data_IF_518255170915
#
_entry.id   IF_518255170915
#
_cell.length_a   1.000
_cell.length_b   1.000
_cell.length_c   1.000
_cell.angle_alpha   90.00
_cell.angle_beta   90.00
_cell.angle_gamma   90.00
#
_symmetry.space_group_name_H-M   'P 1'
#
loop_
_entity.id
_entity.type
_entity.pdbx_description
1 polymer ?
#
# COMPACT_ATOMS: atom_id res chain seq x y z
N UNK A 1 -10.02 17.28 -9.99
CA UNK A 1 -10.79 17.89 -10.45
C UNK A 1 -9.33 19.34 -11.38
N UNK A 2 -8.29 19.31 -10.33
CA UNK A 2 -7.15 20.53 -11.23
C UNK A 2 -6.58 20.04 -12.11
N UNK A 3 -5.85 18.55 -11.75
CA UNK A 3 -5.53 17.45 -12.57
C UNK A 3 -5.79 16.82 -13.91
N UNK A 4 -7.39 16.96 -14.18
CA UNK A 4 -8.45 16.30 -14.94
C UNK A 4 -7.95 14.56 -14.74
N UNK A 5 -7.04 14.19 -13.54
CA UNK A 5 -7.19 12.51 -13.53
C UNK A 5 -8.10 11.94 -12.42
N UNK A 6 -8.09 10.74 -12.99
CA UNK A 6 -9.43 9.86 -12.62
C UNK A 6 -8.58 9.56 -11.33
N UNK A 7 -9.77 8.94 -10.52
CA UNK A 7 -9.54 8.24 -9.28
C UNK A 7 -9.73 6.62 -9.40
N UNK A 8 -8.92 6.05 -9.44
CA UNK A 8 -8.94 4.10 -9.06
C UNK A 8 -9.09 3.90 -7.54
N UNK A 9 -10.25 3.12 -7.45
CA UNK A 9 -10.68 2.64 -6.26
C UNK A 9 -11.45 1.61 -6.33
N UNK A 10 -12.15 1.12 -5.03
CA UNK A 10 -13.22 0.43 -4.55
C UNK A 10 -14.51 1.30 -4.99
N UNK A 11 -15.83 0.57 -5.92
CA UNK A 11 -16.81 0.60 -6.07
C UNK A 11 -17.52 2.44 -5.10
N UNK A 12 -17.72 1.76 -4.06
CA UNK A 12 -17.83 2.90 -3.07
C UNK A 12 -17.14 4.16 -3.09
N UNK A 13 -16.02 3.92 -3.23
CA UNK A 13 -15.33 5.19 -2.92
C UNK A 13 -15.44 6.17 -4.47
N UNK A 14 -15.37 5.74 -5.64
CA UNK A 14 -15.48 6.18 -6.52
C UNK A 14 -16.59 6.59 -6.91
N UNK A 15 -17.68 6.09 -6.72
CA UNK A 15 -19.18 6.51 -6.51
C UNK A 15 -19.29 7.72 -5.16
N UNK A 16 -18.92 8.02 -4.53
CA UNK A 16 -18.37 9.26 -3.51
C UNK A 16 -18.03 10.11 -4.48
N UNK A 17 -16.62 10.14 -4.91
CA UNK A 17 -16.02 11.04 -6.12
C UNK A 17 -17.17 11.48 -6.95
N UNK A 18 -17.47 10.48 -7.88
CA UNK A 18 -18.46 10.96 -8.65
C UNK A 18 -19.55 11.71 -8.40
N UNK A 19 -20.11 11.57 -7.22
CA UNK A 19 -21.53 12.68 -6.96
C UNK A 19 -20.43 14.00 -6.32
N UNK A 20 -19.04 13.90 -6.35
CA UNK A 20 -18.67 15.13 -6.56
C UNK A 20 -18.45 16.14 -7.71
N UNK A 21 -18.32 15.09 -8.92
CA UNK A 21 -18.10 15.46 -10.24
C UNK A 21 -16.76 15.34 -10.06
N UNK A 22 -15.92 14.20 -10.08
CA UNK A 22 -14.50 13.73 -10.13
C UNK A 22 -14.71 12.52 -10.54
N UNK A 23 -14.27 12.27 -12.03
CA UNK A 23 -14.27 10.92 -12.79
C UNK A 23 -12.98 9.91 -12.21
N UNK A 24 -13.96 8.56 -12.09
CA UNK A 24 -12.92 7.63 -11.74
C UNK A 24 -13.26 6.15 -12.25
N UNK A 25 -12.54 5.39 -11.77
CA UNK A 25 -12.37 3.96 -12.76
C UNK A 25 -12.57 3.24 -11.58
N UNK A 26 -13.83 2.50 -11.24
CA UNK A 26 -14.04 1.33 -10.10
C UNK A 26 -13.39 -0.04 -10.18
N UNK A 27 -13.29 -0.16 -9.08
CA UNK A 27 -12.45 -1.72 -9.05
C UNK A 27 -12.74 -2.55 -8.17
N UNK A 28 -12.34 -3.44 -7.42
CA UNK A 28 -12.83 -4.60 -6.30
C UNK A 28 -11.82 -5.14 -6.12
N UNK A 29 -11.65 -5.89 -4.87
CA UNK A 29 -10.78 -6.90 -4.51
C UNK A 29 -10.58 -8.37 -5.62
N UNK A 30 -9.33 -8.38 -6.00
CA UNK A 30 -9.16 -9.27 -7.13
C UNK A 30 -9.23 -9.19 -8.18
N UNK A 31 -9.74 -7.71 -8.45
CA UNK A 31 -9.58 -7.45 -10.19
C UNK A 31 -8.84 -6.49 -10.60
N UNK A 32 -8.32 -6.92 -11.75
CA UNK A 32 -7.41 -6.42 -12.15
C UNK A 32 -7.63 -5.65 -13.15
N UNK A 33 -6.89 -4.70 -13.73
CA UNK A 33 -7.28 -3.93 -15.32
C UNK A 33 -6.47 -3.24 -15.99
N UNK A 34 -5.77 -3.26 -17.13
CA UNK A 34 -4.90 -2.82 -17.59
C UNK A 34 -5.17 -1.30 -17.99
N UNK A 35 -4.61 -0.40 -17.58
CA UNK A 35 -4.15 1.31 -17.98
C UNK A 35 -3.33 1.11 -19.30
N UNK A 36 -2.96 2.40 -19.75
CA UNK A 36 -2.02 2.46 -20.43
C UNK A 36 -0.94 2.72 -20.00
N UNK A 37 -0.64 2.96 -18.99
CA UNK A 37 0.86 3.12 -18.36
C UNK A 37 1.23 1.86 -17.81
N UNK A 38 0.18 0.69 -17.60
CA UNK A 38 0.49 -0.40 -16.71
C UNK A 38 -0.68 -1.05 -16.32
N UNK A 39 -0.70 -2.46 -15.37
CA UNK A 39 -1.92 -3.16 -14.92
C UNK A 39 -1.54 -2.84 -13.64
N UNK A 40 -2.53 -2.79 -13.13
CA UNK A 40 -3.27 -2.20 -12.01
C UNK A 40 -3.70 -3.53 -11.22
N UNK A 41 -3.76 -4.40 -9.65
CA UNK A 41 -4.59 -5.49 -9.73
C UNK A 41 -4.71 -4.58 -7.77
N UNK A 42 -6.16 -4.28 -8.04
CA UNK A 42 -6.44 -4.35 -6.46
C UNK A 42 -6.48 -5.99 -5.36
N UNK A 43 -5.95 -5.30 -4.13
CA UNK A 43 -5.76 -6.70 -3.17
C UNK A 43 -6.46 -6.57 -2.06
N UNK A 44 -6.19 -7.14 -1.29
CA UNK A 44 -6.84 -7.68 -0.29
C UNK A 44 -5.90 -6.57 0.69
N UNK A 45 -6.39 -5.98 1.82
CA UNK A 45 -5.89 -5.58 3.33
C UNK A 45 -6.98 -5.62 4.26
N UNK A 46 -6.76 -5.94 5.50
CA UNK A 46 -7.06 -5.89 6.92
C UNK A 46 -6.94 -4.65 7.89
N UNK A 47 -8.44 -3.66 7.39
CA UNK A 47 -8.55 -2.32 8.04
C UNK A 47 -9.85 -1.83 8.06
N UNK A 48 -10.07 -0.61 8.23
CA UNK A 48 -11.54 -0.19 8.27
C UNK A 48 -11.53 0.83 7.28
N UNK A 49 -12.90 1.22 6.11
CA UNK A 49 -12.91 2.61 5.47
C UNK A 49 -14.39 2.71 5.38
N UNK A 50 -13.93 3.83 5.86
CA UNK A 50 -15.42 4.59 6.11
C UNK A 50 -14.91 6.43 5.54
N UNK A 51 -16.17 7.05 5.49
CA UNK A 51 -15.80 8.47 5.37
C UNK A 51 -15.79 9.16 6.57
N UNK A 52 -15.46 10.68 6.59
CA UNK A 52 -15.68 11.00 7.86
C UNK A 52 -17.01 10.90 8.90
N UNK A 53 -17.69 11.28 7.87
CA UNK A 53 -19.07 11.25 8.48
C UNK A 53 -19.97 10.39 8.58
N UNK A 54 -18.97 8.91 8.87
CA UNK A 54 -19.24 7.68 8.78
C UNK A 54 -20.02 6.84 7.83
N UNK A 55 -20.13 7.46 6.84
CA UNK A 55 -20.62 6.74 5.56
C UNK A 55 -19.66 5.70 4.92
N UNK A 56 -20.19 4.69 4.57
CA UNK A 56 -19.40 3.01 4.19
C UNK A 56 -18.53 3.86 2.78
N UNK A 57 -17.25 3.23 2.73
CA UNK A 57 -15.91 3.48 2.15
C UNK A 57 -15.73 2.09 1.48
N UNK A 58 -16.39 1.13 1.28
CA UNK A 58 -16.24 -0.32 1.07
C UNK A 58 -15.32 -0.87 1.75
N UNK A 59 -14.66 -1.68 1.15
CA UNK A 59 -13.51 -2.78 2.07
C UNK A 59 -11.73 -1.80 1.75
N UNK A 60 -11.49 -1.89 2.58
CA UNK A 60 -9.90 -1.23 2.23
C UNK A 60 -9.34 -2.33 1.43
N UNK A 61 -8.11 -1.86 0.62
CA UNK A 61 -6.82 -2.53 0.44
C UNK A 61 -6.00 -1.97 0.03
N UNK A 62 -4.67 -2.56 -0.89
CA UNK A 62 -3.84 -2.08 -1.38
C UNK A 62 -3.49 -2.48 -3.27
N UNK A 63 -2.64 -2.06 -3.85
CA UNK A 63 -2.45 -2.19 -5.34
C UNK A 63 -1.15 -2.92 -5.71
N UNK A 64 -1.42 -3.55 -6.33
CA UNK A 64 0.37 -4.52 -7.07
C UNK A 64 -0.17 -3.26 -8.50
N UNK A 65 1.06 -2.42 -9.04
CA UNK A 65 1.72 -1.97 -10.28
C UNK A 65 2.22 -2.79 -10.90
N UNK A 66 2.02 -3.23 -12.15
CA UNK A 66 3.03 -3.63 -13.13
C UNK A 66 3.12 -2.99 -14.68
N UNK A 67 4.34 -2.60 -14.28
CA UNK A 67 4.74 -1.41 -15.52
C UNK A 67 6.18 -1.94 -15.58
N UNK A 68 6.71 -1.22 -17.10
CA UNK A 68 7.55 -1.56 -18.07
C UNK A 68 8.78 -1.05 -16.99
N UNK A 69 9.15 -0.25 -15.83
CA UNK A 69 9.50 0.07 -15.42
C UNK A 69 9.72 -0.41 -13.80
N UNK A 70 8.92 -1.22 -13.29
CA UNK A 70 8.76 -1.85 -12.32
C UNK A 70 7.73 -2.55 -11.82
N UNK A 71 7.17 -3.44 -10.46
CA UNK A 71 6.87 -3.79 -10.14
C UNK A 71 6.71 -3.83 -8.67
N UNK A 72 5.72 -2.89 -8.49
CA UNK A 72 5.57 -2.41 -7.16
C UNK A 72 4.10 -2.55 -6.29
N UNK A 73 4.10 -3.13 -5.09
CA UNK A 73 3.44 -3.56 -4.12
C UNK A 73 2.86 -2.36 -3.23
N UNK A 74 1.56 -1.70 -2.75
CA UNK A 74 1.41 -0.23 -2.21
C UNK A 74 0.22 -1.15 -1.11
N UNK A 75 0.76 -1.53 -0.12
CA UNK A 75 -0.28 -2.22 1.21
C UNK A 75 -1.64 -1.41 1.20
N UNK A 76 -1.72 -0.06 1.83
CA UNK A 76 -2.56 0.85 2.37
C UNK A 76 -2.23 0.72 3.24
N UNK A 77 -3.27 1.06 4.73
CA UNK A 77 -3.14 0.70 5.78
C UNK A 77 -4.06 -1.01 5.97
N UNK A 78 -2.60 -1.63 6.84
CA UNK A 78 -3.53 -3.21 6.90
C UNK A 78 -2.75 -3.75 7.92
N UNK A 79 -3.50 -4.84 8.91
CA UNK A 79 -2.34 -6.07 9.54
C UNK A 79 -1.92 -7.00 8.70
N UNK A 80 -0.94 -7.39 9.23
CA UNK A 80 -0.22 -8.47 8.24
C UNK A 80 -1.51 -9.38 8.41
N UNK A 81 -1.47 -9.94 6.50
CA UNK A 81 -2.78 -10.88 6.77
C UNK A 81 -2.03 -11.99 5.48
N UNK A 82 -2.63 -13.79 5.63
CA UNK A 82 -1.78 -14.13 4.41
C UNK A 82 -2.42 -14.04 3.21
N UNK A 83 -3.10 -13.28 2.53
CA UNK A 83 -3.50 -13.09 1.39
C UNK A 83 -1.96 -12.27 1.33
N UNK A 84 -1.44 -11.95 1.90
CA UNK A 84 -0.13 -11.17 1.20
C UNK A 84 0.88 -12.46 0.44
N UNK A 85 0.52 -13.78 0.56
CA UNK A 85 1.39 -15.02 0.07
C UNK A 85 0.93 -15.12 -1.13
N UNK A 86 -0.21 -14.91 -1.49
CA UNK A 86 -0.81 -14.41 -2.91
C UNK A 86 0.04 -13.62 -3.80
N UNK A 87 0.45 -12.53 -3.31
CA UNK A 87 1.16 -11.74 -4.22
C UNK A 87 2.40 -11.80 -5.17
N UNK A 88 3.24 -12.98 -4.46
CA UNK A 88 4.63 -13.50 -5.15
C UNK A 88 4.20 -14.48 -6.05
N UNK A 89 2.92 -15.22 -6.06
CA UNK A 89 2.25 -16.45 -6.87
C UNK A 89 1.54 -15.69 -8.34
N UNK A 90 1.66 -14.57 -8.21
CA UNK A 90 0.90 -13.22 -9.35
C UNK A 90 2.18 -12.31 -9.82
N UNK A 91 2.83 -11.81 -9.09
CA UNK A 91 4.02 -10.58 -9.94
C UNK A 91 5.00 -10.84 -8.91
N UNK A 92 6.12 -10.73 -9.37
CA UNK A 92 7.71 -10.86 -8.78
C UNK A 92 7.28 -9.01 -8.43
N UNK A 93 7.64 -8.82 -7.64
CA UNK A 93 7.82 -7.15 -7.05
C UNK A 93 9.76 -6.64 -6.80
N UNK A 94 9.15 -5.55 -7.51
CA UNK A 94 10.70 -4.97 -7.50
C UNK A 94 10.76 -3.50 -6.01
N UNK A 95 9.72 -3.25 -5.60
CA UNK A 95 9.48 -2.82 -4.77
C UNK A 95 8.05 -3.03 -3.75
N UNK A 96 8.50 -3.04 -2.18
CA UNK A 96 7.13 -3.21 -1.81
C UNK A 96 7.10 -2.21 -0.75
N UNK A 97 5.85 -1.59 -0.41
CA UNK A 97 5.61 -0.01 0.11
C UNK A 97 4.66 -0.67 1.04
N UNK A 98 4.68 -0.52 2.66
CA UNK A 98 4.36 -1.19 3.87
C UNK A 98 4.35 0.00 4.81
N UNK A 99 3.42 -0.05 5.47
CA UNK A 99 3.15 0.57 6.30
C UNK A 99 3.98 -0.06 8.07
N UNK A 100 4.37 0.75 8.61
CA UNK A 100 5.85 0.40 9.74
C UNK A 100 5.19 0.90 11.10
N UNK A 101 4.13 1.81 10.92
CA UNK A 101 3.88 2.71 12.53
C UNK A 101 3.04 2.33 13.52
N UNK A 102 2.88 0.90 13.67
CA UNK A 102 2.31 0.36 13.75
C UNK A 102 0.63 0.52 15.03
N UNK A 103 -0.01 0.79 15.68
CA UNK A 103 -1.11 1.36 16.48
C UNK A 103 -2.23 1.12 15.74
N UNK A 104 -2.57 1.23 14.16
CA UNK A 104 -3.59 1.17 13.38
C UNK A 104 -2.98 0.14 12.28
N UNK A 105 -1.86 0.37 11.71
CA UNK A 105 -1.36 -0.70 11.06
C UNK A 105 -0.07 -1.76 11.44
N UNK A 106 0.46 -2.26 10.71
CA UNK A 106 1.69 -3.04 10.83
C UNK A 106 2.78 -2.37 12.15
N UNK A 107 2.95 -2.89 12.89
CA UNK A 107 4.48 -2.47 13.77
C UNK A 107 5.79 -3.30 12.74
N UNK A 108 6.46 -2.87 13.42
CA UNK A 108 8.32 -3.37 12.52
C UNK A 108 8.07 -4.69 12.43
N UNK A 109 7.50 -5.27 13.31
CA UNK A 109 7.71 -7.15 13.23
C UNK A 109 7.20 -7.55 12.56
N UNK A 110 5.31 -7.07 12.53
CA UNK A 110 4.68 -7.26 11.59
C UNK A 110 5.33 -7.39 9.79
N UNK A 111 5.83 -6.16 9.90
CA UNK A 111 5.83 -5.62 8.13
C UNK A 111 7.30 -6.40 7.87
N UNK A 112 8.07 -7.14 9.15
CA UNK A 112 9.15 -7.93 8.56
C UNK A 112 8.88 -9.22 7.99
N UNK A 113 7.56 -9.58 8.48
CA UNK A 113 7.21 -10.97 8.39
C UNK A 113 6.29 -10.73 6.74
N UNK A 114 5.69 -9.56 6.83
CA UNK A 114 4.80 -9.19 5.59
C UNK A 114 5.87 -8.84 4.34
N UNK A 115 6.73 -8.41 4.61
CA UNK A 115 8.17 -8.34 3.61
C UNK A 115 8.85 -10.13 3.30
N UNK A 116 8.67 -10.75 3.77
CA UNK A 116 8.96 -12.30 3.62
C UNK A 116 7.76 -12.55 3.06
N UNK A 117 6.46 -12.60 3.18
CA UNK A 117 5.26 -13.37 2.74
C UNK A 117 5.19 -12.58 0.91
N UNK A 118 5.36 -11.32 0.88
CA UNK A 118 5.30 -10.87 -0.59
C UNK A 118 6.62 -11.14 -1.45
N UNK A 119 7.81 -11.76 -0.41
CA UNK A 119 9.18 -12.04 -1.23
C UNK A 119 9.86 -10.94 -1.81
N UNK A 120 9.82 -9.38 -1.63
CA UNK A 120 10.56 -8.73 -1.61
C UNK A 120 11.69 -8.72 -0.77
N UNK A 121 12.57 -7.78 -1.07
CA UNK A 121 13.60 -7.61 -0.59
C UNK A 121 14.19 -6.03 -0.04
N UNK A 122 13.73 -5.03 -1.11
CA UNK A 122 13.37 -3.69 -1.00
C UNK A 122 11.86 -3.66 -0.73
N UNK A 123 12.60 -2.53 0.33
CA UNK A 123 10.76 -2.25 1.43
C UNK A 123 11.06 -0.40 1.90
N UNK A 124 9.60 0.26 1.12
CA UNK A 124 9.80 1.51 1.20
C UNK A 124 8.90 1.06 2.44
N UNK A 125 9.09 1.88 3.48
CA UNK A 125 8.33 2.09 4.96
C UNK A 125 7.41 3.48 4.61
N UNK A 126 6.39 3.15 5.37
CA UNK A 126 5.76 4.33 5.59
C UNK A 126 4.67 4.40 6.68
N UNK A 127 3.64 5.43 7.04
CA UNK A 127 2.55 5.59 8.04
C UNK A 127 3.76 5.60 9.08
N UNK A 128 4.30 5.57 9.66
CA UNK A 128 4.98 6.23 10.61
C UNK A 128 5.68 7.97 11.24
N UNK A 129 5.66 8.35 11.85
CA UNK A 129 6.12 9.73 12.64
C UNK A 129 5.47 11.10 12.26
N UNK A 130 3.95 10.14 11.98
CA UNK A 130 3.45 12.09 11.17
C UNK A 130 2.34 12.36 12.07
N UNK A 131 2.68 11.46 13.15
CA UNK A 131 1.51 11.61 14.51
C UNK A 131 1.58 10.94 15.84
N UNK A 132 1.57 11.26 17.19
CA UNK A 132 2.20 10.82 18.10
C UNK A 132 2.18 9.29 18.39
N UNK A 133 0.97 8.49 17.93
CA UNK A 133 0.48 7.15 18.19
C UNK A 133 1.50 6.33 17.34
N UNK A 134 2.12 6.94 16.45
CA UNK A 134 2.73 5.84 15.14
C UNK A 134 3.84 6.37 15.43
N UNK A 135 4.96 6.70 16.41
CA UNK A 135 6.44 7.25 16.68
C UNK A 135 6.97 5.88 16.57
N UNK A 136 8.51 5.90 15.89
CA UNK A 136 9.02 4.56 16.06
C UNK A 136 10.17 4.78 16.13
N UNK A 137 11.14 4.03 16.62
CA UNK A 137 13.03 4.23 16.24
C UNK A 137 13.08 3.73 15.06
N UNK A 138 13.71 4.82 14.44
CA UNK A 138 14.48 4.51 13.12
C UNK A 138 15.31 3.08 13.14
N UNK A 139 16.52 3.11 14.00
CA UNK A 139 17.56 2.38 14.20
C UNK A 139 17.14 1.16 13.95
N UNK A 140 16.11 0.47 15.11
CA UNK A 140 15.40 -0.68 15.35
C UNK A 140 14.72 -1.31 14.02
N UNK A 141 13.86 -0.20 13.56
CA UNK A 141 13.51 -0.64 12.09
C UNK A 141 14.55 -0.74 11.32
N UNK A 142 15.28 -0.11 10.89
CA UNK A 142 16.57 -0.43 9.73
C UNK A 142 16.91 -1.92 10.05
N UNK A 143 17.59 -1.53 11.56
CA UNK A 143 18.20 -3.37 12.32
C UNK A 143 17.25 -4.53 12.05
N UNK A 144 16.00 -4.13 12.45
CA UNK A 144 15.26 -5.79 12.12
C UNK A 144 14.84 -5.68 10.60
N UNK A 145 14.68 -5.13 9.97
CA UNK A 145 14.59 -5.48 8.63
C UNK A 145 15.86 -5.90 7.94
N UNK A 146 16.78 -5.59 8.02
CA UNK A 146 18.38 -5.77 8.01
C UNK A 146 18.34 -7.19 8.70
N UNK A 147 18.24 -7.74 9.57
CA UNK A 147 18.75 -8.97 10.16
C UNK A 147 17.22 -10.28 9.81
N UNK A 148 16.50 -9.85 8.47
CA UNK A 148 15.89 -10.35 8.03
C UNK A 148 16.24 -10.18 6.33
N UNK A 149 17.55 -9.89 5.72
CA UNK A 149 18.36 -9.72 4.50
C UNK A 149 17.33 -8.16 4.03
N UNK A 150 16.63 -7.87 4.28
CA UNK A 150 15.51 -6.65 3.78
C UNK A 150 15.91 -5.50 4.07
N UNK A 151 16.10 -4.68 2.72
CA UNK A 151 16.44 -3.32 2.57
C UNK A 151 15.51 -2.45 3.62
N UNK A 152 15.58 -2.05 4.17
CA UNK A 152 14.40 -0.77 4.67
C UNK A 152 14.94 0.71 4.21
N UNK A 153 14.04 1.23 3.06
CA UNK A 153 14.06 2.64 2.90
C UNK A 153 12.91 3.35 3.39
N UNK A 154 13.72 4.49 4.52
CA UNK A 154 12.86 5.66 4.88
C UNK A 154 13.69 7.13 4.23
N UNK A 155 12.22 7.65 3.72
CA UNK A 155 11.99 8.83 3.14
C UNK A 155 11.59 9.96 4.06
N UNK A 156 12.32 11.14 3.74
CA UNK A 156 12.10 12.31 4.36
C UNK A 156 10.93 13.39 3.42
N UNK A 157 10.39 13.54 3.76
CA UNK A 157 8.83 14.69 3.07
C UNK A 157 10.02 15.48 1.87
N UNK A 158 9.77 15.12 0.81
CA UNK A 158 10.06 14.99 -0.74
C UNK A 158 11.26 14.23 -1.50
N UNK A 159 11.58 13.64 -0.67
CA UNK A 159 12.77 12.49 -0.93
C UNK A 159 12.22 11.61 -2.02
N UNK A 160 12.34 10.98 -2.89
CA UNK A 160 12.81 9.97 -3.87
C UNK A 160 13.27 9.02 -3.69
N UNK A 161 13.09 8.02 -4.78
CA UNK A 161 13.86 6.55 -5.01
C UNK A 161 13.53 6.02 -6.59
N UNK A 162 14.85 5.89 -7.47
CA UNK A 162 14.48 5.24 -8.78
C UNK A 162 14.49 3.76 -8.66
N UNK A 163 13.52 3.36 -9.36
CA UNK A 163 13.44 1.86 -9.58
C UNK A 163 14.29 1.22 -10.60
#
# INVERSE_FOLDING_TARGET
KRAGAKVVSNFEIVNHFGNLGIEGHPMNHGGTWQFDFGKVTYVNAIHSSSFPDGSYGGQPGGFILETSEGNIYIAGDTSLTMDMKLIPMQTKLDLAVLPIGDNFTMGIESATIAADFVECDKILGYHYDTFGYIEINHNKAKEAFKNKGKELIMLGISDFIEL
#
